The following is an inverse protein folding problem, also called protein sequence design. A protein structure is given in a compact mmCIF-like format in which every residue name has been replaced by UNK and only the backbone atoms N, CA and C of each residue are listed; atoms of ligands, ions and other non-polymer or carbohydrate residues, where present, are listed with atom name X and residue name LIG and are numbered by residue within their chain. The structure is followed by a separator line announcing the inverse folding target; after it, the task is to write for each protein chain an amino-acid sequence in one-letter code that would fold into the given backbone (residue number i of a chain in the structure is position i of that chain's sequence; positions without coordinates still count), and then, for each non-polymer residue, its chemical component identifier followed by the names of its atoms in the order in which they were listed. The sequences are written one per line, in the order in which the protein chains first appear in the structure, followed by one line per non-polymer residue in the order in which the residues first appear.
data_IF_123741871975
#
_entry.id   IF_123741871975
#
_cell.length_a   1.000
_cell.length_b   1.000
_cell.length_c   1.000
_cell.angle_alpha   90.00
_cell.angle_beta   90.00
_cell.angle_gamma   90.00
#
_symmetry.space_group_name_H-M   'P 1'
#
loop_
_entity.id
_entity.type
_entity.pdbx_description
1 polymer ?
#
# COMPACT_ATOMS: atom_id res chain seq x y z
N UNK A 1 -20.27 2.95 -12.62
CA UNK A 1 -19.11 2.54 -12.95
C UNK A 1 -17.99 3.57 -13.74
N UNK A 2 -18.06 4.61 -14.77
CA UNK A 2 -17.56 5.70 -15.01
C UNK A 2 -17.20 6.50 -13.78
N UNK A 3 -18.56 6.87 -12.72
CA UNK A 3 -17.91 8.21 -11.42
C UNK A 3 -17.18 7.71 -10.78
N UNK A 4 -16.89 5.91 -10.25
CA UNK A 4 -15.92 5.11 -9.71
C UNK A 4 -14.54 5.65 -10.15
N UNK A 5 -14.09 4.67 -11.28
CA UNK A 5 -13.10 5.42 -12.17
C UNK A 5 -12.43 6.93 -11.91
N UNK A 6 -13.43 7.55 -12.45
CA UNK A 6 -13.15 9.38 -12.06
C UNK A 6 -12.59 9.77 -10.67
N UNK A 7 -13.26 8.99 -9.71
CA UNK A 7 -13.20 9.52 -8.46
C UNK A 7 -12.13 8.58 -7.84
N UNK A 8 -11.45 7.44 -8.58
CA UNK A 8 -10.03 7.05 -8.45
C UNK A 8 -8.97 7.58 -8.63
N UNK A 9 -8.97 7.74 -10.21
CA UNK A 9 -8.38 8.59 -10.84
C UNK A 9 -7.70 9.65 -10.17
N UNK A 10 -8.66 10.73 -9.30
CA UNK A 10 -8.48 12.08 -8.86
C UNK A 10 -8.06 11.82 -7.73
N UNK A 11 -8.35 10.63 -6.80
CA UNK A 11 -7.76 10.30 -5.33
C UNK A 11 -6.48 10.36 -5.67
N UNK A 12 -5.85 8.76 -6.70
CA UNK A 12 -4.51 8.26 -7.08
C UNK A 12 -3.77 9.66 -7.33
N UNK A 13 -4.08 10.42 -8.16
CA UNK A 13 -3.16 11.86 -8.34
C UNK A 13 -2.86 12.40 -7.81
N UNK A 14 -4.11 12.89 -6.87
CA UNK A 14 -3.65 13.48 -5.56
C UNK A 14 -3.16 12.94 -4.41
N UNK A 15 -3.03 11.95 -4.45
CA UNK A 15 -1.63 11.32 -3.57
C UNK A 15 -0.33 11.52 -3.95
N UNK A 16 0.06 11.83 -5.17
CA UNK A 16 1.14 11.91 -6.07
C UNK A 16 1.81 13.26 -6.43
N UNK A 17 0.23 13.81 -6.26
CA UNK A 17 0.94 15.68 -6.23
C UNK A 17 1.28 15.93 -4.56
N UNK A 18 0.91 15.32 -3.76
CA UNK A 18 1.31 15.72 -2.36
C UNK A 18 2.18 14.89 -2.19
N UNK A 19 3.44 15.70 -1.23
CA UNK A 19 4.53 14.88 -0.87
C UNK A 19 4.82 13.63 0.11
N UNK A 20 3.27 13.55 0.74
CA UNK A 20 2.89 12.35 1.58
C UNK A 20 2.97 10.81 0.93
N UNK A 21 2.59 10.71 -0.49
CA UNK A 21 3.07 9.33 -0.96
C UNK A 21 4.13 8.82 -1.16
N UNK A 22 5.25 10.12 -1.38
CA UNK A 22 6.73 9.77 -1.66
C UNK A 22 7.47 9.40 0.03
N UNK A 23 6.99 10.06 0.58
CA UNK A 23 7.12 10.43 2.31
C UNK A 23 6.94 8.81 2.54
N UNK A 24 5.66 8.32 2.94
CA UNK A 24 4.93 6.88 3.46
C UNK A 24 6.11 5.81 2.45
N UNK A 25 5.87 5.93 1.10
CA UNK A 25 6.93 4.89 0.27
C UNK A 25 8.23 4.79 0.91
N UNK A 26 9.14 6.32 1.07
CA UNK A 26 10.34 6.08 1.26
C UNK A 26 10.55 5.34 2.78
N UNK A 27 9.68 5.73 3.89
CA UNK A 27 9.52 5.43 5.11
C UNK A 27 9.45 3.82 5.19
N UNK A 28 8.14 3.47 4.37
CA UNK A 28 8.19 2.16 4.64
C UNK A 28 9.18 1.00 3.74
N UNK A 29 9.76 1.79 3.10
CA UNK A 29 11.43 0.50 1.98
C UNK A 29 12.46 1.14 3.35
N UNK A 30 12.38 1.81 4.01
CA UNK A 30 13.73 2.21 4.77
C UNK A 30 13.53 1.14 5.70
N UNK A 31 12.38 1.18 6.18
CA UNK A 31 11.94 0.34 8.01
C UNK A 31 12.36 -0.97 7.34
N UNK A 32 11.48 -1.88 6.34
CA UNK A 32 11.47 -2.97 5.58
C UNK A 32 12.79 -3.30 4.89
N UNK A 33 13.29 -2.82 4.42
CA UNK A 33 14.57 -3.05 3.98
C UNK A 33 15.48 -3.02 4.71
N UNK A 34 16.17 -2.36 5.43
CA UNK A 34 16.76 -2.15 6.94
C UNK A 34 16.53 -3.60 7.87
N UNK A 35 15.46 -4.09 8.22
CA UNK A 35 14.65 -5.14 8.98
C UNK A 35 14.80 -6.79 8.33
N UNK A 36 14.73 -6.50 6.96
CA UNK A 36 14.71 -7.54 6.28
C UNK A 36 16.66 -8.07 5.68
N UNK A 37 16.93 -6.65 5.25
CA UNK A 37 18.82 -7.53 5.75
C UNK A 37 19.65 -7.49 6.52
N UNK A 38 19.13 -6.67 7.85
CA UNK A 38 19.55 -6.89 9.32
C UNK A 38 19.50 -8.34 9.38
N UNK A 39 17.65 -9.13 9.31
CA UNK A 39 17.71 -10.48 9.93
C UNK A 39 18.24 -11.71 8.78
N UNK A 40 18.48 -11.18 7.36
CA UNK A 40 18.52 -12.09 6.59
C UNK A 40 19.96 -13.09 6.64
N UNK A 41 21.30 -11.86 6.92
CA UNK A 41 22.34 -12.65 7.16
C UNK A 41 22.78 -13.50 8.37
N UNK A 42 21.78 -13.48 9.26
CA UNK A 42 21.53 -14.03 10.49
C UNK A 42 21.02 -15.16 10.42
N UNK A 43 19.92 -15.69 9.54
CA UNK A 43 19.34 -16.82 9.52
C UNK A 43 20.02 -17.80 8.74
N UNK A 44 20.85 -17.22 7.56
CA UNK A 44 21.55 -18.23 6.68
C UNK A 44 20.35 -18.71 5.71
N UNK A 45 19.19 -18.52 5.19
CA UNK A 45 18.65 -18.94 4.47
C UNK A 45 17.99 -18.35 3.29
N UNK A 46 17.63 -18.38 2.11
CA UNK A 46 17.21 -18.01 1.16
C UNK A 46 15.25 -17.57 1.47
N UNK A 47 15.17 -17.31 2.01
CA UNK A 47 13.41 -17.08 2.55
C UNK A 47 13.13 -15.44 2.99
N UNK A 48 12.20 -15.21 2.33
CA UNK A 48 11.35 -13.78 2.80
C UNK A 48 10.26 -13.62 4.12
N UNK A 49 10.47 -14.79 4.72
CA UNK A 49 9.47 -15.22 5.86
C UNK A 49 9.43 -13.63 7.13
N UNK A 50 10.63 -13.49 7.09
CA UNK A 50 10.52 -12.05 8.06
C UNK A 50 10.07 -10.72 7.55
N UNK A 51 10.07 -10.85 6.26
CA UNK A 51 9.56 -9.78 4.95
C UNK A 51 8.32 -9.60 5.65
N UNK A 52 7.71 -10.21 5.78
CA UNK A 52 5.84 -10.67 5.35
C UNK A 52 5.87 -10.61 7.03
N UNK A 53 6.70 -11.18 8.28
CA UNK A 53 6.32 -11.36 9.14
C UNK A 53 5.60 -9.89 10.15
N UNK A 54 7.27 -9.02 9.24
CA UNK A 54 6.96 -7.67 9.62
C UNK A 54 5.59 -6.64 8.84
N UNK A 55 5.17 -7.35 7.66
CA UNK A 55 4.28 -6.49 7.18
C UNK A 55 3.14 -5.93 7.48
N UNK A 56 2.31 -7.11 8.56
CA UNK A 56 1.54 -6.90 9.78
C UNK A 56 1.56 -5.42 10.54
N UNK A 57 2.51 -5.47 11.20
CA UNK A 57 3.06 -4.38 12.23
C UNK A 57 2.88 -2.88 11.17
N UNK A 58 4.10 -3.38 10.16
CA UNK A 58 4.06 -1.68 9.49
C UNK A 58 3.31 -1.53 8.69
N UNK A 59 2.14 -2.42 8.43
CA UNK A 59 0.65 -2.01 7.66
C UNK A 59 -0.81 -1.04 8.92
N UNK A 60 -0.06 -1.98 9.94
CA UNK A 60 -0.99 -0.80 11.37
C UNK A 60 -0.51 0.19 11.30
N UNK A 61 0.66 0.89 11.10
CA UNK A 61 0.60 2.26 10.95
C UNK A 61 0.53 3.04 9.55
N UNK A 62 0.83 2.33 8.58
CA UNK A 62 1.03 2.98 7.13
C UNK A 62 -0.51 2.96 7.00
N UNK A 63 -1.17 2.25 6.52
CA UNK A 63 -2.60 2.08 6.37
C UNK A 63 -3.91 3.03 6.75
N UNK A 64 -3.89 2.99 8.55
CA UNK A 64 -4.58 4.59 8.93
C UNK A 64 -3.63 5.72 8.49
N UNK A 65 -2.83 6.04 8.59
CA UNK A 65 -2.37 7.27 7.84
C UNK A 65 -2.52 7.85 6.38
N UNK A 66 -3.08 6.45 5.92
CA UNK A 66 -2.94 7.12 4.39
C UNK A 66 -4.21 6.98 3.97
N UNK A 67 -5.21 6.13 4.52
CA UNK A 67 -7.28 6.71 4.52
C UNK A 67 -7.15 7.66 5.92
N UNK A 68 -7.09 7.77 6.78
CA UNK A 68 -7.04 8.88 6.95
C UNK A 68 -6.98 10.56 6.52
N UNK A 69 -6.27 10.93 5.53
CA UNK A 69 -5.88 11.83 4.86
C UNK A 69 -6.96 11.74 3.53
N UNK A 70 -7.38 10.54 3.19
CA UNK A 70 -8.24 10.83 2.22
C UNK A 70 -9.75 11.24 2.86
N UNK A 71 -10.05 11.21 3.86
CA UNK A 71 -11.38 11.67 4.66
C UNK A 71 -11.25 12.76 5.06
N UNK A 72 -9.93 13.15 5.76
CA UNK A 72 -9.86 14.45 6.31
C UNK A 72 -9.51 15.59 5.64
N UNK A 73 -8.61 15.58 4.73
CA UNK A 73 -8.21 16.41 3.43
C UNK A 73 -9.76 17.17 3.06
N UNK A 74 -10.44 16.32 3.00
CA UNK A 74 -12.17 16.51 2.19
C UNK A 74 -12.70 17.18 3.08
N UNK A 75 -12.92 17.07 4.65
CA UNK A 75 -13.77 17.40 5.82
C UNK A 75 -13.21 18.72 6.36
N UNK A 76 -11.75 18.82 6.17
CA UNK A 76 -10.98 20.33 6.11
C UNK A 76 -11.48 21.29 5.42
N UNK A 77 -11.37 20.83 3.76
CA UNK A 77 -11.96 21.93 2.69
C UNK A 77 -13.38 21.85 2.62
N UNK A 78 -14.15 21.16 3.31
CA UNK A 78 -15.56 21.32 3.57
C UNK A 78 -16.33 20.71 1.56
N UNK A 79 -15.29 19.63 1.28
CA UNK A 79 -15.47 19.33 -0.11
C UNK A 79 -16.68 18.26 0.09
N UNK A 80 -17.04 17.63 1.06
CA UNK A 80 -17.98 16.45 1.10
C UNK A 80 -19.12 17.16 1.36
N UNK A 81 -19.66 18.36 1.38
CA UNK A 81 -20.96 19.01 1.10
C UNK A 81 -21.06 18.91 -0.84
N UNK A 82 -20.16 19.34 -1.05
CA UNK A 82 -20.42 19.64 -2.80
C UNK A 82 -20.60 18.14 -2.94
N UNK A 83 -19.88 16.95 -2.84
CA UNK A 83 -19.94 15.80 -2.92
C UNK A 83 -21.22 14.82 -3.14
N UNK A 84 -21.45 15.40 -1.69
CA UNK A 84 -23.27 15.23 -1.47
C UNK A 84 -24.59 16.18 -1.55
N UNK A 85 -24.30 16.84 -2.74
CA UNK A 85 -24.99 17.42 -3.48
C UNK A 85 -24.82 17.38 -5.16
N UNK A 86 -23.71 16.93 -5.60
CA UNK A 86 -23.68 16.20 -6.79
C UNK A 86 -24.17 14.82 -7.18
N UNK A 87 -24.72 14.50 -8.36
CA UNK A 87 -25.34 13.20 -8.91
C UNK A 87 -24.34 12.32 -8.36
N UNK A 88 -24.23 11.60 -7.61
CA UNK A 88 -22.92 10.58 -7.36
C UNK A 88 -23.28 9.80 -6.10
N UNK A 89 -23.63 8.65 -6.01
CA UNK A 89 -23.64 7.71 -4.82
C UNK A 89 -22.73 7.55 -3.87
N UNK A 90 -23.03 7.54 -2.58
CA UNK A 90 -22.14 7.03 -1.47
C UNK A 90 -21.11 5.67 -1.55
N UNK A 91 -22.32 5.21 -2.61
CA UNK A 91 -21.17 3.42 -2.99
C UNK A 91 -20.19 4.12 -2.92
N UNK A 92 -20.18 4.86 -4.63
CA UNK A 92 -19.62 5.19 -5.64
C UNK A 92 -18.12 6.09 -5.26
N UNK A 93 -18.44 7.06 -4.14
CA UNK A 93 -17.37 7.47 -3.54
C UNK A 93 -16.74 6.11 -2.54
N UNK A 94 -17.52 5.68 -2.06
CA UNK A 94 -16.52 4.55 -0.93
C UNK A 94 -15.95 3.76 -1.74
N UNK A 95 -16.03 2.96 -3.47
CA UNK A 95 -15.72 2.16 -3.89
C UNK A 95 -14.43 2.86 -4.82
N UNK A 96 -14.69 4.31 -4.51
CA UNK A 96 -13.90 5.43 -5.70
C UNK A 96 -12.00 5.19 -4.87
N UNK A 97 -12.62 5.88 -3.16
CA UNK A 97 -11.95 5.45 -2.14
C UNK A 97 -11.34 4.19 -2.29
N UNK A 98 -11.51 3.75 -2.03
CA UNK A 98 -10.99 2.19 -1.06
C UNK A 98 -10.03 1.79 -2.16
N UNK A 99 -10.12 1.70 -3.70
CA UNK A 99 -9.85 1.48 -4.53
C UNK A 99 -8.37 2.34 -4.99
N UNK A 100 -8.34 3.84 -4.29
CA UNK A 100 -7.33 4.16 -4.08
C UNK A 100 -6.17 4.17 -3.46
N UNK A 101 -6.66 3.50 -1.88
CA UNK A 101 -5.96 3.52 -1.12
C UNK A 101 -5.24 2.33 -1.45
N UNK A 102 -6.43 1.02 -1.54
CA UNK A 102 -5.59 -0.58 -2.41
C UNK A 102 -4.46 -0.25 -3.50
N UNK A 103 -4.51 0.96 -4.42
CA UNK A 103 -3.74 1.06 -5.72
C UNK A 103 -2.73 1.66 -4.64
N UNK A 104 -2.54 2.14 -3.94
CA UNK A 104 -1.28 2.88 -3.17
C UNK A 104 -0.55 1.81 -1.93
N UNK A 105 -1.26 1.11 -1.58
CA UNK A 105 -0.60 -0.34 -1.02
C UNK A 105 0.20 -1.15 -1.98
N UNK A 106 -0.66 -0.97 -3.35
CA UNK A 106 0.21 -1.91 -4.21
C UNK A 106 1.23 -1.08 -4.99
N UNK A 107 1.50 -0.16 -5.04
CA UNK A 107 2.41 0.73 -5.05
C UNK A 107 3.77 0.97 -4.52
N UNK A 108 3.28 0.70 -3.36
CA UNK A 108 3.95 0.47 -1.73
C UNK A 108 4.55 -0.76 -2.03
N UNK A 109 4.38 -1.73 -2.54
CA UNK A 109 4.65 -3.39 -2.51
C UNK A 109 5.19 -3.30 -4.23
N UNK A 110 5.38 -2.91 -4.97
CA UNK A 110 5.94 -2.88 -6.29
C UNK A 110 7.07 -2.88 -5.96
N UNK A 111 8.14 -2.04 -5.31
CA UNK A 111 9.71 -1.64 -5.36
C UNK A 111 9.88 -2.91 -4.36
N UNK A 112 9.02 -3.69 -3.60
CA UNK A 112 9.65 -4.59 -2.91
C UNK A 112 9.99 -5.92 -3.39
N UNK A 113 9.72 -6.12 -4.71
CA UNK A 113 9.88 -7.15 -5.61
C UNK A 113 11.13 -7.61 -5.82
N UNK A 114 12.00 -6.24 -5.43
CA UNK A 114 13.55 -6.22 -5.53
C UNK A 114 14.11 -7.26 -4.49
N UNK A 115 13.30 -7.67 -3.59
CA UNK A 115 13.66 -8.63 -2.53
C UNK A 115 14.23 -9.66 -2.95
N UNK A 116 12.43 -10.48 -3.94
CA UNK A 116 12.80 -11.45 -3.98
C UNK A 116 13.54 -11.96 -5.20
N UNK A 117 13.98 -10.62 -6.13
CA UNK A 117 14.38 -10.83 -6.99
C UNK A 117 16.09 -11.02 -7.14
N UNK A 118 16.82 -10.47 -5.47
CA UNK A 118 17.80 -10.52 -5.13
C UNK A 118 18.30 -11.32 -4.52
N UNK A 119 17.63 -12.06 -4.03
CA UNK A 119 17.51 -13.79 -2.89
C UNK A 119 17.54 -15.02 -4.03
N UNK A 120 16.72 -14.48 -5.28
CA UNK A 120 16.72 -15.70 -6.25
C UNK A 120 18.02 -15.94 -6.55
N UNK A 121 19.11 -14.50 -7.13
CA UNK A 121 20.30 -14.91 -7.52
C UNK A 121 20.98 -15.40 -6.86
N UNK A 122 21.00 -15.34 -4.69
CA UNK A 122 22.03 -16.21 -4.41
C UNK A 122 21.24 -17.31 -3.55
N UNK A 123 20.28 -17.57 -3.71
CA UNK A 123 20.15 -18.96 -3.64
C UNK A 123 18.60 -19.91 -4.38
N UNK A 124 18.25 -20.94 -3.99
CA UNK A 124 17.31 -21.51 -3.98
C UNK A 124 16.07 -20.75 -2.81
N UNK A 125 15.31 -20.20 -3.68
CA UNK A 125 14.14 -19.48 -3.38
C UNK A 125 12.59 -20.02 -3.87
N UNK A 126 12.24 -20.43 -2.73
CA UNK A 126 10.65 -21.24 -3.23
C UNK A 126 10.11 -20.12 -3.58
N UNK A 127 9.40 -20.09 -4.83
CA UNK A 127 8.45 -18.84 -5.28
C UNK A 127 7.22 -19.59 -4.67
N UNK A 128 6.63 -20.14 -4.12
CA UNK A 128 5.12 -20.59 -4.00
C UNK A 128 5.10 -19.50 -2.94
N UNK A 129 5.87 -19.56 -1.41
CA UNK A 129 5.43 -18.33 -0.55
C UNK A 129 5.92 -17.70 -0.74
N UNK A 130 6.39 -16.65 -2.00
CA UNK A 130 6.54 -15.51 -2.04
C UNK A 130 5.45 -14.94 -2.92
N UNK A 131 4.73 -15.41 -3.90
CA UNK A 131 3.50 -14.94 -4.39
C UNK A 131 2.48 -15.14 -3.67
N UNK A 132 2.20 -16.44 -2.71
CA UNK A 132 1.32 -16.09 -1.60
C UNK A 132 1.43 -15.18 -0.46
N UNK A 133 2.54 -14.84 -0.47
CA UNK A 133 2.82 -13.58 0.28
C UNK A 133 2.36 -12.31 0.25
N UNK A 134 2.79 -12.12 -1.23
CA UNK A 134 2.39 -10.84 -1.64
C UNK A 134 0.95 -10.88 -1.91
N UNK A 135 0.19 -11.97 -2.30
CA UNK A 135 -1.32 -11.95 -2.36
C UNK A 135 -1.72 -11.47 -1.04
N UNK A 136 -1.36 -12.34 0.21
CA UNK A 136 -1.90 -12.13 1.65
C UNK A 136 -1.42 -10.51 1.66
N UNK A 137 -0.41 -9.69 1.01
CA UNK A 137 0.04 -8.75 1.40
C UNK A 137 -1.02 -7.69 0.94
N UNK A 138 -1.78 -7.96 -0.05
CA UNK A 138 -2.37 -7.03 -0.41
C UNK A 138 -3.96 -7.20 -0.26
N UNK A 139 -4.41 -8.39 0.30
CA UNK A 139 -5.27 -8.83 1.12
C UNK A 139 -5.60 -8.01 2.42
N UNK A 140 -4.44 -7.95 2.80
CA UNK A 140 -4.29 -7.65 4.50
C UNK A 140 -4.19 -6.09 4.41
N UNK A 141 -3.59 -5.31 3.42
CA UNK A 141 -3.70 -3.94 3.10
C UNK A 141 -5.41 -4.12 2.77
N UNK A 142 -6.30 -4.33 2.27
CA UNK A 142 -7.59 -4.40 2.05
C UNK A 142 -8.98 -4.61 2.89
N UNK A 143 -8.30 -5.51 4.09
CA UNK A 143 -8.60 -5.89 5.76
C UNK A 143 -9.05 -4.53 6.22
#
# INVERSE_FOLDING_TARGET
MRQVTHIFRKEFNAYFVSPIAYIVISIFLLVTGWFFFATFFLFNQASLRTFYALLPVVFAFVIPAITMRLISEELNVGSDEILLTMPVTARDVILGKFLASLAMVVAMLVPTFAYPLTVSLMGQLDWGPVIGGYIGAILLGAA
#
